data_IF_875474554514
#
_entry.id   IF_875474554514
#
_cell.length_a   1.000
_cell.length_b   1.000
_cell.length_c   1.000
_cell.angle_alpha   90.00
_cell.angle_beta   90.00
_cell.angle_gamma   90.00
#
_symmetry.space_group_name_H-M   'P 1'
#
loop_
_entity.id
_entity.type
_entity.pdbx_description
1 polymer ?
#
# COMPACT_ATOMS: atom_id res chain seq x y z
N UNK A 1 -5.70 -9.53 16.19
CA UNK A 1 -5.78 -8.84 14.96
C UNK A 1 -6.77 -7.92 15.68
N UNK A 2 -6.49 -6.50 15.02
CA UNK A 2 -7.67 -5.27 14.82
C UNK A 2 -8.12 -5.27 13.28
N UNK A 3 -9.16 -4.93 13.43
CA UNK A 3 -9.85 -4.25 12.03
C UNK A 3 -9.97 -3.00 12.31
N UNK A 4 -9.55 -1.79 11.46
CA UNK A 4 -10.04 -0.63 11.68
C UNK A 4 -10.41 0.20 10.61
N UNK A 5 -11.09 1.43 10.04
CA UNK A 5 -11.51 1.85 9.20
C UNK A 5 -11.01 3.67 9.21
N UNK A 6 -9.68 3.54 8.66
CA UNK A 6 -8.69 4.80 8.47
C UNK A 6 -9.14 6.15 7.94
N UNK A 7 -10.06 5.41 6.97
CA UNK A 7 -10.62 6.01 5.74
C UNK A 7 -12.05 6.24 5.34
N UNK A 8 -12.56 5.78 4.21
CA UNK A 8 -13.63 5.68 3.82
C UNK A 8 -14.41 4.98 4.38
N UNK A 9 -16.37 5.13 4.28
CA UNK A 9 -17.05 4.23 5.26
C UNK A 9 -16.92 3.05 4.66
N UNK A 10 -17.42 1.68 5.32
CA UNK A 10 -17.36 0.31 5.29
C UNK A 10 -18.82 -0.31 5.25
N UNK A 11 -19.03 -0.75 4.28
CA UNK A 11 -19.91 -1.94 3.88
C UNK A 11 -19.80 -2.96 5.43
N UNK A 12 -20.95 -2.95 5.78
CA UNK A 12 -21.68 -4.07 6.97
C UNK A 12 -20.77 -5.51 6.16
N UNK A 13 -21.87 -5.51 5.44
CA UNK A 13 -22.27 -7.19 4.78
C UNK A 13 -20.44 -7.49 4.09
N UNK A 14 -20.12 -6.77 3.76
CA UNK A 14 -18.45 -6.76 2.91
C UNK A 14 -17.38 -7.11 4.08
N UNK A 15 -17.42 -6.27 5.66
CA UNK A 15 -16.61 -6.61 6.56
C UNK A 15 -16.89 -8.03 7.47
N UNK A 16 -18.30 -8.20 7.64
CA UNK A 16 -19.18 -9.42 8.11
C UNK A 16 -17.91 -10.76 7.17
N UNK A 17 -18.03 -10.57 6.10
CA UNK A 17 -17.64 -11.62 5.12
C UNK A 17 -15.99 -11.73 5.39
N UNK A 18 -15.36 -10.77 5.38
CA UNK A 18 -13.93 -10.37 5.67
C UNK A 18 -13.54 -10.70 6.94
N UNK A 19 -14.37 -10.89 8.15
CA UNK A 19 -14.28 -10.92 9.57
C UNK A 19 -14.03 -12.74 9.67
N UNK A 20 -15.29 -13.08 8.81
CA UNK A 20 -15.38 -14.75 8.81
C UNK A 20 -14.19 -15.25 8.02
N UNK A 21 -13.89 -14.50 7.05
CA UNK A 21 -12.56 -15.48 6.29
C UNK A 21 -11.33 -15.42 6.97
N UNK A 22 -11.00 -14.06 7.93
CA UNK A 22 -10.06 -13.97 8.58
C UNK A 22 -10.17 -14.96 10.02
N UNK A 23 -11.26 -15.48 10.35
CA UNK A 23 -11.31 -16.35 11.75
C UNK A 23 -11.41 -17.64 10.92
N UNK A 24 -11.88 -17.84 9.71
CA UNK A 24 -11.03 -19.05 9.26
C UNK A 24 -10.09 -19.55 8.72
N UNK A 25 -9.26 -18.36 9.26
CA UNK A 25 -7.40 -18.71 9.39
C UNK A 25 -6.81 -18.71 10.55
N UNK A 26 -8.02 -19.28 11.47
CA UNK A 26 -7.57 -19.32 12.92
C UNK A 26 -7.20 -17.67 13.75
N UNK A 27 -7.55 -16.62 13.41
CA UNK A 27 -7.47 -15.30 14.21
C UNK A 27 -9.01 -15.17 14.31
N UNK A 28 -8.67 -14.10 15.52
CA UNK A 28 -9.36 -13.86 16.44
C UNK A 28 -9.27 -12.29 16.27
N UNK A 29 -10.12 -11.40 15.05
CA UNK A 29 -10.30 -10.10 14.53
C UNK A 29 -11.15 -9.31 15.62
N UNK A 30 -10.69 -8.20 16.13
CA UNK A 30 -11.52 -7.42 16.59
C UNK A 30 -11.82 -6.27 15.98
N UNK A 31 -13.05 -5.46 15.83
CA UNK A 31 -12.94 -4.40 15.41
C UNK A 31 -12.78 -3.09 16.25
N UNK A 32 -12.40 -1.99 15.80
CA UNK A 32 -12.15 -1.07 16.20
C UNK A 32 -13.90 -0.46 16.46
N UNK A 33 -14.23 0.06 17.38
CA UNK A 33 -15.39 0.77 17.77
C UNK A 33 -16.33 1.69 16.76
N UNK A 34 -15.40 2.61 15.96
CA UNK A 34 -15.57 3.38 14.56
C UNK A 34 -16.01 2.77 13.68
N UNK A 35 -15.02 1.69 13.36
CA UNK A 35 -15.04 1.16 11.84
C UNK A 35 -16.44 0.93 11.29
N UNK A 36 -17.23 0.99 11.11
CA UNK A 36 -19.03 1.10 10.67
C UNK A 36 -19.86 2.68 11.26
N UNK A 37 -19.07 3.79 11.48
CA UNK A 37 -19.56 4.98 11.81
C UNK A 37 -19.53 5.74 10.20
N UNK A 38 -20.07 6.72 10.19
CA UNK A 38 -20.06 7.43 9.15
C UNK A 38 -20.16 8.73 9.63
N UNK A 39 -19.20 9.88 9.20
CA UNK A 39 -18.91 11.51 9.33
C UNK A 39 -20.63 11.72 9.54
N UNK A 40 -20.71 12.93 10.06
CA UNK A 40 -21.98 13.46 9.93
C UNK A 40 -22.41 14.07 8.64
N UNK A 41 -21.38 14.92 8.14
CA UNK A 41 -21.20 15.90 7.34
C UNK A 41 -20.60 15.14 5.58
N UNK A 42 -19.68 14.54 5.53
CA UNK A 42 -18.68 13.60 4.98
C UNK A 42 -18.63 12.59 4.34
N UNK A 43 -19.81 12.52 3.88
CA UNK A 43 -20.43 10.58 3.90
C UNK A 43 -19.31 10.27 2.90
N UNK A 44 -18.12 10.18 2.56
CA UNK A 44 -16.94 9.54 2.24
C UNK A 44 -15.88 9.43 3.13
N UNK A 45 -16.46 9.52 4.52
CA UNK A 45 -15.72 9.24 5.36
C UNK A 45 -16.03 8.50 6.59
N UNK A 46 -15.25 7.20 7.06
CA UNK A 46 -15.25 6.23 8.28
C UNK A 46 -15.80 7.48 10.02
N UNK A 47 -16.76 8.37 9.79
CA UNK A 47 -16.65 8.26 10.99
C UNK A 47 -15.62 9.92 11.11
N UNK A 48 -15.44 10.52 12.00
CA UNK A 48 -14.39 11.82 12.16
C UNK A 48 -13.54 11.64 12.81
N UNK A 49 -12.41 12.47 11.84
CA UNK A 49 -10.79 12.25 11.87
C UNK A 49 -10.31 11.92 13.23
N UNK A 50 -10.66 12.26 14.32
CA UNK A 50 -10.82 12.03 15.81
C UNK A 50 -10.96 10.28 16.25
N UNK A 51 -12.15 10.04 15.73
CA UNK A 51 -12.50 8.77 16.23
C UNK A 51 -11.79 7.47 15.11
N UNK A 52 -11.75 7.93 13.64
CA UNK A 52 -10.50 6.91 13.01
C UNK A 52 -9.10 6.67 13.52
N UNK A 53 -8.31 8.21 14.04
CA UNK A 53 -7.08 8.37 14.46
C UNK A 53 -7.49 7.28 16.06
N UNK A 54 -8.43 7.50 16.98
CA UNK A 54 -8.77 6.83 18.03
C UNK A 54 -8.77 5.20 18.59
N UNK A 55 -9.28 4.82 17.38
CA UNK A 55 -9.87 3.12 16.86
C UNK A 55 -7.92 2.76 16.55
N UNK A 56 -7.04 3.71 15.51
CA UNK A 56 -5.76 3.00 14.59
C UNK A 56 -5.00 3.05 15.92
N UNK A 57 -5.21 4.09 16.71
CA UNK A 57 -4.00 4.52 18.10
C UNK A 57 -4.31 3.45 19.11
N UNK A 58 -5.52 2.99 19.41
CA UNK A 58 -6.25 1.63 20.53
C UNK A 58 -5.44 0.63 19.92
N UNK A 59 -5.87 0.50 18.53
CA UNK A 59 -5.16 -1.25 18.56
C UNK A 59 -3.92 -1.05 17.87
N UNK A 60 -2.77 0.18 17.77
CA UNK A 60 -1.57 -0.34 17.66
C UNK A 60 -0.88 0.08 19.35
N UNK A 61 -1.64 1.05 20.34
CA UNK A 61 -0.75 0.78 21.06
C UNK A 61 -1.37 -0.66 22.35
N UNK A 62 -2.81 -1.70 21.51
CA UNK A 62 -2.86 -2.62 22.40
C UNK A 62 -1.61 -4.21 22.29
N UNK A 63 -1.34 -4.28 23.73
CA UNK A 63 -0.44 -5.43 23.54
C UNK A 63 -1.02 -6.93 23.01
N UNK A 64 -2.29 -7.16 22.90
CA UNK A 64 -2.82 -7.90 22.59
C UNK A 64 -2.96 -8.13 21.05
N UNK A 65 -2.31 -7.09 20.14
CA UNK A 65 -2.68 -7.34 19.08
C UNK A 65 -1.56 -7.25 18.22
N UNK A 66 -1.34 -7.96 17.39
CA UNK A 66 -0.41 -8.58 16.53
C UNK A 66 -0.12 -7.68 15.19
N UNK A 67 -1.16 -7.32 14.27
CA UNK A 67 -1.59 -7.05 13.60
C UNK A 67 -3.02 -5.99 13.33
N UNK A 68 -2.96 -4.90 12.32
CA UNK A 68 -3.72 -3.84 11.90
C UNK A 68 -4.25 -4.03 10.78
N UNK A 69 -5.04 -4.74 10.52
CA UNK A 69 -5.76 -5.17 9.31
C UNK A 69 -6.78 -3.70 8.81
N UNK A 70 -6.41 -2.79 7.75
CA UNK A 70 -7.26 -1.58 7.60
C UNK A 70 -8.69 -2.16 6.42
N UNK A 71 -10.01 -2.12 7.27
CA UNK A 71 -11.45 -2.70 7.04
C UNK A 71 -11.48 -2.33 5.31
N UNK A 72 -11.07 -0.66 4.65
CA UNK A 72 -10.86 -0.63 3.68
C UNK A 72 -9.98 1.02 3.45
N UNK A 73 -10.10 1.15 2.13
CA UNK A 73 -9.61 2.54 1.62
C UNK A 73 -10.63 3.41 1.39
N UNK A 74 -10.64 4.12 0.46
CA UNK A 74 -11.26 5.37 0.07
C UNK A 74 -10.99 6.81 0.66
N UNK A 75 -10.81 7.84 1.11
CA UNK A 75 -10.04 8.88 1.50
C UNK A 75 -10.24 9.28 3.00
N UNK A 76 -9.20 9.98 3.59
CA UNK A 76 -9.14 10.65 4.75
C UNK A 76 -8.20 10.22 6.02
N UNK A 77 -7.09 9.29 5.13
CA UNK A 77 -6.02 8.90 6.10
C UNK A 77 -5.15 9.88 6.60
N UNK A 78 -4.49 11.00 5.43
CA UNK A 78 -4.03 12.17 5.34
C UNK A 78 -4.29 13.36 6.74
N UNK A 79 -5.88 13.12 6.97
CA UNK A 79 -6.11 14.03 7.97
C UNK A 79 -6.64 13.72 9.08
N UNK A 80 -6.46 12.01 9.50
CA UNK A 80 -6.14 11.84 10.94
C UNK A 80 -4.74 11.29 10.95
N UNK A 81 -3.41 10.98 10.40
CA UNK A 81 -2.53 10.49 10.75
C UNK A 81 -1.48 11.66 11.08
N UNK A 82 -2.16 12.80 11.53
CA UNK A 82 -1.35 14.19 12.56
C UNK A 82 -2.17 13.72 13.98
N UNK A 83 -2.91 13.20 14.14
CA UNK A 83 -3.80 13.33 15.61
C UNK A 83 -3.00 12.02 16.00
N UNK A 84 -2.74 11.09 15.51
CA UNK A 84 -1.78 9.61 16.03
C UNK A 84 -0.77 10.64 17.08
N UNK A 85 -0.42 9.71 18.18
CA UNK A 85 0.22 9.68 19.22
C UNK A 85 1.72 8.64 18.38
N UNK A 86 2.79 9.11 17.65
CA UNK A 86 3.35 8.76 17.01
C UNK A 86 5.11 8.13 18.13
N UNK A 87 4.69 8.85 19.24
CA UNK A 87 5.52 8.55 20.79
C UNK A 87 5.32 7.26 21.10
N UNK A 88 3.95 7.01 21.35
CA UNK A 88 3.47 6.20 21.84
C UNK A 88 3.19 5.01 20.58
N UNK A 89 3.14 5.17 19.70
CA UNK A 89 3.26 4.05 18.48
C UNK A 89 4.32 3.49 18.32
N UNK A 90 5.41 4.41 18.30
CA UNK A 90 7.00 3.70 18.42
C UNK A 90 7.08 2.73 19.47
N UNK A 91 6.72 3.12 20.92
CA UNK A 91 6.65 2.63 22.38
C UNK A 91 6.12 1.37 22.46
N UNK A 92 4.90 1.33 21.76
CA UNK A 92 4.19 -0.03 21.30
C UNK A 92 5.00 -1.06 21.07
N UNK A 93 6.43 -0.38 20.20
CA UNK A 93 6.73 -1.13 19.20
C UNK A 93 5.94 -1.93 17.92
N UNK A 94 6.66 -3.22 17.27
CA UNK A 94 6.68 -3.34 15.69
C UNK A 94 5.55 -4.19 16.00
N UNK A 95 4.24 -4.03 15.00
CA UNK A 95 3.37 -4.67 14.84
C UNK A 95 2.49 -4.31 13.21
N UNK A 96 2.29 -5.69 12.45
CA UNK A 96 1.81 -5.28 11.20
C UNK A 96 0.81 -4.34 10.75
N UNK A 97 1.03 -3.39 9.97
CA UNK A 97 -0.08 -2.75 8.77
C UNK A 97 0.11 -3.45 7.64
N UNK A 98 -1.51 -3.53 7.56
CA UNK A 98 -2.05 -4.22 6.40
C UNK A 98 -2.92 -3.08 5.58
N UNK A 99 -2.79 -2.83 4.35
CA UNK A 99 -4.13 -2.10 3.27
C UNK A 99 -3.24 -1.56 2.41
N UNK A 100 -4.11 -1.05 1.08
CA UNK A 100 -3.53 -0.34 0.26
C UNK A 100 -4.70 0.79 0.08
N UNK A 101 -4.32 1.91 -1.22
CA UNK A 101 -4.97 2.33 -1.64
C UNK A 101 -4.42 4.07 -0.75
N UNK A 102 -5.74 4.66 -0.15
CA UNK A 102 -5.49 5.92 0.72
C UNK A 102 -4.98 5.25 1.70
N UNK A 103 -4.59 4.13 1.99
CA UNK A 103 -3.09 3.77 3.16
C UNK A 103 -1.67 3.90 2.75
N UNK A 104 -1.89 4.46 1.76
CA UNK A 104 -0.05 4.63 1.12
C UNK A 104 0.15 5.83 2.48
N UNK A 105 -1.00 6.40 2.79
CA UNK A 105 -0.15 7.56 3.28
C UNK A 105 0.30 7.25 4.62
N UNK A 106 -0.41 6.10 5.27
CA UNK A 106 0.31 5.66 6.30
C UNK A 106 1.53 5.10 6.20
N UNK A 107 1.37 4.05 4.76
CA UNK A 107 2.66 3.63 4.87
C UNK A 107 3.80 4.45 4.82
N UNK A 108 3.81 5.91 4.40
CA UNK A 108 4.49 6.61 4.06
C UNK A 108 5.32 7.42 6.03
N UNK A 109 3.82 7.86 6.65
CA UNK A 109 4.07 7.85 7.93
C UNK A 109 4.78 6.81 9.01
N UNK A 110 5.21 5.38 8.90
CA UNK A 110 5.04 4.45 9.49
C UNK A 110 6.63 4.52 9.09
N UNK A 111 7.12 4.41 8.09
CA UNK A 111 8.32 4.36 7.37
C UNK A 111 9.24 5.61 7.93
N UNK A 112 8.94 6.66 7.80
CA UNK A 112 9.55 8.16 8.43
C UNK A 112 8.91 8.02 10.24
N UNK A 113 8.14 7.67 10.42
CA UNK A 113 8.05 8.07 11.89
C UNK A 113 7.73 7.00 12.98
N UNK A 114 8.11 5.74 12.63
CA UNK A 114 8.51 4.62 13.24
C UNK A 114 9.34 3.39 12.82
N UNK A 115 9.80 3.65 11.48
CA UNK A 115 10.97 2.97 10.78
C UNK A 115 10.60 1.66 10.75
N UNK A 116 9.12 0.81 10.52
CA UNK A 116 8.57 0.23 10.34
C UNK A 116 8.55 -0.26 9.11
N UNK A 117 8.53 -1.68 8.92
CA UNK A 117 7.74 -2.36 7.30
C UNK A 117 6.39 -1.99 7.67
N UNK A 118 5.73 -2.61 6.19
CA UNK A 118 4.43 -2.78 6.09
C UNK A 118 4.21 -3.09 4.97
N UNK A 119 2.74 -3.76 5.23
CA UNK A 119 2.07 -4.63 3.91
C UNK A 119 1.21 -3.71 3.13
N UNK A 120 1.72 -3.39 2.25
CA UNK A 120 1.34 -3.21 0.76
C UNK A 120 -0.13 -4.23 0.40
N UNK A 121 -1.40 -4.45 0.91
CA UNK A 121 -2.17 -5.82 0.45
C UNK A 121 -3.33 -5.27 0.99
N UNK A 122 -4.02 -6.69 0.75
CA UNK A 122 -5.80 -6.85 0.85
C UNK A 122 -6.36 -6.20 1.85
N UNK A 123 -7.55 -5.13 2.13
CA UNK A 123 -8.19 -5.26 2.94
C UNK A 123 -9.47 -6.11 3.14
N UNK A 124 -10.08 -6.20 4.79
CA UNK A 124 -11.14 -7.25 5.06
C UNK A 124 -12.20 -7.03 4.74
N UNK A 125 -13.00 -5.65 4.43
CA UNK A 125 -13.81 -5.11 3.10
C UNK A 125 -13.82 -5.03 2.13
N UNK A 126 -12.47 -5.30 1.18
CA UNK A 126 -12.19 -5.39 -0.52
C UNK A 126 -12.77 -6.21 -1.14
N UNK A 127 -13.72 -5.61 -1.79
CA UNK A 127 -13.72 -6.85 -3.21
C UNK A 127 -13.04 -7.89 -3.79
N UNK A 128 -11.66 -7.50 -3.74
CA UNK A 128 -10.82 -8.38 -4.27
C UNK A 128 -10.76 -9.44 -2.60
N UNK A 129 -10.41 -9.18 -1.94
CA UNK A 129 -9.97 -9.74 -0.63
C UNK A 129 -11.23 -10.97 -0.80
N UNK A 130 -12.48 -10.12 -0.63
CA UNK A 130 -13.46 -11.36 -0.26
C UNK A 130 -13.88 -12.31 -1.30
N UNK A 131 -13.39 -11.95 -2.79
CA UNK A 131 -13.64 -13.10 -4.16
C UNK A 131 -12.32 -13.82 -4.44
N UNK A 132 -11.26 -13.31 -4.04
CA UNK A 132 -10.07 -13.95 -4.66
C UNK A 132 -9.14 -14.67 -4.25
N UNK A 133 -9.31 -16.19 -4.20
CA UNK A 133 -8.07 -16.84 -3.61
C UNK A 133 -6.69 -16.60 -3.76
N UNK A 134 -6.33 -15.70 -4.71
CA UNK A 134 -5.01 -15.39 -4.84
C UNK A 134 -4.72 -14.61 -3.91
N UNK A 135 -5.91 -13.47 -4.02
CA UNK A 135 -5.38 -12.46 -2.64
C UNK A 135 -5.25 -12.90 -1.37
N UNK A 136 -6.28 -13.72 -0.99
CA UNK A 136 -6.06 -14.31 0.47
C UNK A 136 -4.84 -15.15 0.81
N UNK A 137 -4.49 -16.01 -0.46
CA UNK A 137 -3.54 -16.82 -0.12
C UNK A 137 -1.96 -15.96 0.08
N UNK A 138 -1.84 -15.29 -1.05
CA UNK A 138 -0.50 -14.27 -0.88
C UNK A 138 -0.50 -13.89 0.63
N UNK A 139 -1.87 -12.77 1.18
CA UNK A 139 -1.63 -12.28 2.36
C UNK A 139 -1.43 -13.18 3.41
N UNK A 140 -2.10 -14.74 3.35
CA UNK A 140 -2.04 -15.33 4.27
C UNK A 140 -0.52 -15.89 4.81
N UNK A 141 0.12 -16.49 3.13
CA UNK A 141 1.36 -17.06 2.83
C UNK A 141 2.55 -15.87 3.49
N UNK A 142 2.21 -14.26 3.39
CA UNK A 142 3.10 -13.64 4.04
C UNK A 142 3.11 -13.14 5.25
N UNK A 143 1.71 -13.00 5.96
CA UNK A 143 1.51 -13.26 7.61
C UNK A 143 2.38 -14.60 8.43
N UNK A 144 2.23 -15.62 7.49
CA UNK A 144 2.12 -16.99 8.23
C UNK A 144 3.22 -17.62 7.58
N UNK A 145 3.78 -17.34 6.89
CA UNK A 145 4.82 -18.16 6.34
C UNK A 145 5.82 -17.26 5.08
N UNK A 146 6.53 -16.27 5.63
CA UNK A 146 6.67 -15.39 4.80
C UNK A 146 8.00 -15.71 4.15
N UNK A 147 8.83 -16.38 4.50
CA UNK A 147 9.58 -17.26 3.76
C UNK A 147 9.19 -17.86 2.40
N UNK A 148 8.34 -18.13 2.12
CA UNK A 148 7.48 -19.03 1.02
C UNK A 148 7.65 -17.58 -0.01
N UNK A 149 7.30 -16.22 0.40
CA UNK A 149 7.09 -15.28 -0.71
C UNK A 149 7.71 -14.33 -0.82
N UNK A 150 9.37 -15.03 -0.67
CA UNK A 150 10.54 -14.04 -1.06
C UNK A 150 10.74 -13.32 -2.32
N UNK A 151 9.79 -14.25 -3.60
CA UNK A 151 10.39 -14.22 -4.77
C UNK A 151 8.93 -13.62 -5.33
N UNK A 152 8.72 -12.46 -5.68
CA UNK A 152 6.98 -12.03 -6.08
C UNK A 152 7.73 -11.50 -7.91
N UNK A 153 6.46 -12.14 -8.67
CA UNK A 153 6.71 -12.39 -10.03
C UNK A 153 5.47 -11.13 -10.32
N UNK A 154 6.10 -10.49 -11.33
CA UNK A 154 5.49 -9.92 -12.64
C UNK A 154 4.30 -11.13 -13.14
N UNK A 155 3.07 -10.24 -13.72
CA UNK A 155 2.53 -11.55 -15.02
C UNK A 155 3.31 -12.31 -16.14
N UNK A 156 2.79 -13.39 -16.57
CA UNK A 156 3.60 -14.31 -17.46
C UNK A 156 3.13 -13.58 -18.80
N UNK A 157 4.64 -13.39 -19.32
CA UNK A 157 4.49 -12.45 -20.25
C UNK A 157 4.72 -10.66 -20.68
N UNK A 158 4.64 -10.99 -19.21
CA UNK A 158 5.44 -8.99 -19.05
C UNK A 158 6.55 -9.15 -19.86
N UNK A 159 6.67 -7.91 -20.79
CA UNK A 159 7.79 -7.70 -20.58
C UNK A 159 8.56 -6.43 -19.73
N UNK A 160 10.07 -6.36 -19.50
CA UNK A 160 10.75 -4.86 -19.29
C UNK A 160 10.45 -3.56 -20.20
N UNK A 161 9.52 -2.73 -19.28
CA UNK A 161 9.58 -1.30 -19.91
C UNK A 161 10.85 -0.61 -20.26
N UNK A 162 11.64 -0.42 -18.94
CA UNK A 162 12.99 -0.71 -19.63
C UNK A 162 13.84 -2.13 -18.47
N UNK A 163 14.88 -2.75 -18.96
CA UNK A 163 15.24 -3.50 -18.58
C UNK A 163 16.55 -3.17 -17.95
N UNK A 164 17.29 -4.76 -17.00
CA UNK A 164 18.25 -4.14 -16.32
C UNK A 164 18.00 -4.42 -14.99
N UNK A 165 18.99 -4.26 -13.85
CA UNK A 165 18.72 -4.86 -12.69
C UNK A 165 18.65 -3.90 -11.26
N UNK A 166 18.29 -3.51 -10.40
CA UNK A 166 18.02 -3.04 -9.10
C UNK A 166 17.74 -3.35 -8.35
N UNK A 167 19.29 -2.88 -6.92
CA UNK A 167 18.60 -2.96 -5.33
C UNK A 167 18.38 -2.04 -4.67
N UNK A 168 17.18 -2.08 -3.84
CA UNK A 168 16.87 -0.78 -3.43
C UNK A 168 15.62 -1.33 -2.17
N UNK A 169 15.28 -0.10 -1.20
CA UNK A 169 14.18 -0.68 -0.13
C UNK A 169 12.79 -0.03 -0.94
N UNK A 170 12.28 -1.12 -0.84
CA UNK A 170 10.94 -1.48 -1.51
C UNK A 170 10.01 0.31 -0.88
N UNK A 171 9.16 0.84 -1.45
CA UNK A 171 8.17 1.60 -0.82
C UNK A 171 7.49 2.08 -2.07
N UNK A 172 6.23 2.90 -1.80
CA UNK A 172 5.26 3.03 -3.11
C UNK A 172 4.09 3.56 -2.60
N UNK A 173 3.25 2.75 -3.56
CA UNK A 173 1.26 3.00 -3.36
C UNK A 173 0.86 3.87 -4.06
N UNK A 174 -0.14 4.26 -4.01
CA UNK A 174 -0.95 5.56 -5.24
C UNK A 174 -0.32 6.07 -5.21
N UNK A 175 -0.17 6.12 -6.61
CA UNK A 175 0.52 7.68 -7.38
C UNK A 175 0.22 8.79 -6.89
N UNK A 176 -1.61 9.34 -6.71
CA UNK A 176 -2.06 10.44 -6.10
C UNK A 176 -1.96 10.57 -4.65
N UNK A 177 -1.51 9.85 -3.92
CA UNK A 177 -1.21 9.54 -2.83
C UNK A 177 0.13 10.30 -2.33
N UNK A 178 0.86 9.52 -3.28
CA UNK A 178 2.62 10.02 -2.93
C UNK A 178 2.72 11.45 -3.37
N UNK A 179 1.98 11.78 -4.35
CA UNK A 179 2.31 13.05 -4.98
C UNK A 179 1.51 14.21 -4.27
N UNK A 180 0.34 13.62 -3.55
CA UNK A 180 -0.77 14.46 -2.34
C UNK A 180 0.53 14.55 -1.19
N UNK A 181 1.37 13.69 -1.00
CA UNK A 181 2.11 14.02 0.29
C UNK A 181 3.52 15.02 0.19
N UNK A 182 3.49 15.29 -0.95
CA UNK A 182 4.60 16.18 -0.93
C UNK A 182 4.91 17.34 -0.61
N UNK A 183 5.78 17.94 0.35
CA UNK A 183 5.91 19.12 1.08
C UNK A 183 5.64 19.05 2.71
N UNK A 184 5.19 17.62 3.02
CA UNK A 184 4.81 16.97 4.56
C UNK A 184 6.08 16.61 5.32
N UNK A 185 6.65 17.30 6.11
CA UNK A 185 7.60 17.26 6.72
C UNK A 185 7.91 16.00 7.60
N UNK A 186 6.63 14.89 7.20
CA UNK A 186 6.91 13.92 8.39
C UNK A 186 6.40 12.85 6.98
N UNK A 187 6.28 13.17 5.77
CA UNK A 187 7.21 12.01 4.64
C UNK A 187 8.64 12.23 4.43
N UNK A 188 8.51 11.09 3.32
CA UNK A 188 9.92 10.54 3.15
C UNK A 188 10.07 12.20 2.31
N UNK A 189 11.70 12.80 2.04
CA UNK A 189 12.32 13.78 1.12
C UNK A 189 12.40 13.20 -0.51
N UNK A 190 12.35 12.51 -0.53
CA UNK A 190 12.72 11.83 -1.83
C UNK A 190 12.80 9.82 -2.14
N UNK A 191 12.59 9.36 -3.07
CA UNK A 191 13.07 8.01 -3.37
C UNK A 191 14.46 7.37 -3.79
N UNK A 192 15.21 8.31 -3.37
CA UNK A 192 16.64 7.43 -3.61
C UNK A 192 17.26 6.88 -3.13
N UNK A 193 17.70 5.81 -4.23
CA UNK A 193 18.11 4.33 -4.23
C UNK A 193 16.83 3.42 -3.80
N UNK A 194 15.78 4.08 -4.09
CA UNK A 194 14.66 2.69 -3.49
C UNK A 194 14.39 2.26 -4.84
N UNK A 195 13.45 0.84 -4.59
CA UNK A 195 12.22 0.87 -5.96
C UNK A 195 11.09 0.71 -5.36
N UNK A 196 10.39 1.82 -6.25
CA UNK A 196 9.71 2.40 -6.38
C UNK A 196 8.41 1.77 -6.94
N UNK A 197 7.42 1.17 -6.28
CA UNK A 197 6.44 0.78 -6.51
C UNK A 197 5.06 1.34 -6.58
N UNK A 198 4.67 2.09 -7.83
CA UNK A 198 3.52 2.58 -8.22
C UNK A 198 2.23 1.87 -8.78
N UNK A 199 0.91 2.23 -8.42
CA UNK A 199 -0.74 1.75 -9.21
C UNK A 199 -1.36 3.28 -8.47
N UNK A 200 -2.35 2.89 -9.32
CA UNK A 200 -3.64 3.78 -9.01
C UNK A 200 -4.66 3.33 -9.32
N UNK A 201 -5.83 4.17 -8.82
CA UNK A 201 -7.15 3.12 -9.33
C UNK A 201 -8.11 4.86 -9.82
N UNK A 202 -8.84 4.43 -11.08
CA UNK A 202 -10.08 5.56 -11.63
C UNK A 202 -9.60 6.79 -12.17
N UNK A 203 -8.41 6.92 -12.22
CA UNK A 203 -7.64 8.30 -13.16
C UNK A 203 -8.02 7.93 -14.25
N UNK A 204 -8.03 9.69 -15.12
CA UNK A 204 -7.72 9.95 -16.08
C UNK A 204 -6.17 10.21 -16.08
N UNK A 205 -5.66 10.10 -17.56
CA UNK A 205 -4.21 10.34 -18.18
C UNK A 205 -4.09 11.42 -17.96
N UNK A 206 -4.43 12.53 -17.61
CA UNK A 206 -3.82 13.68 -17.34
C UNK A 206 -3.71 14.30 -16.25
N UNK A 207 -4.76 13.33 -15.10
CA UNK A 207 -4.41 13.46 -13.86
C UNK A 207 -3.21 12.65 -13.24
N UNK A 208 -3.17 11.49 -14.12
CA UNK A 208 -1.77 10.77 -13.96
C UNK A 208 -0.55 11.73 -13.92
N UNK A 209 -0.52 12.23 -15.17
CA UNK A 209 0.24 13.22 -16.32
C UNK A 209 0.90 13.95 -14.68
N UNK A 210 -0.13 15.18 -14.30
CA UNK A 210 -0.36 15.91 -13.13
C UNK A 210 0.80 15.43 -12.08
N UNK A 211 0.54 14.20 -11.01
CA UNK A 211 1.46 13.86 -10.22
C UNK A 211 2.56 13.12 -10.64
N UNK A 212 2.84 12.69 -11.78
CA UNK A 212 4.24 12.49 -11.80
C UNK A 212 5.28 13.55 -12.27
N UNK A 213 4.72 15.03 -13.16
CA UNK A 213 4.95 15.70 -13.39
C UNK A 213 5.58 16.58 -11.91
N UNK A 214 4.62 16.58 -11.28
CA UNK A 214 4.66 17.29 -9.69
C UNK A 214 5.59 16.49 -9.07
N UNK A 215 6.23 14.89 -8.86
CA UNK A 215 6.86 14.04 -8.25
C UNK A 215 8.56 14.46 -9.19
N UNK A 216 8.54 14.15 -10.44
CA UNK A 216 9.59 14.93 -11.07
C UNK A 216 10.35 16.41 -11.18
N UNK A 217 9.38 17.12 -10.85
CA UNK A 217 9.63 18.71 -10.65
C UNK A 217 9.80 19.01 -9.15
N UNK A 218 9.66 18.57 -8.26
CA UNK A 218 9.91 18.57 -6.83
C UNK A 218 11.69 18.02 -6.64
N UNK A 219 11.64 16.87 -7.26
CA UNK A 219 13.09 16.58 -7.61
C UNK A 219 13.12 15.08 -7.14
N UNK A 220 11.77 14.90 -5.99
CA UNK A 220 11.25 13.55 -5.75
C UNK A 220 11.83 12.28 -5.70
N UNK A 221 11.74 12.01 -7.36
CA UNK A 221 12.05 10.91 -8.21
C UNK A 221 13.74 10.62 -8.51
N UNK A 222 14.60 11.51 -7.87
CA UNK A 222 15.88 11.94 -8.30
C UNK A 222 16.49 10.94 -7.85
N UNK A 223 17.52 10.03 -7.93
CA UNK A 223 18.00 8.75 -7.66
C UNK A 223 17.47 7.46 -7.28
N UNK A 224 16.30 7.67 -7.83
CA UNK A 224 15.04 6.32 -7.66
C UNK A 224 15.98 5.18 -8.04
N UNK A 225 16.23 3.58 -7.87
CA UNK A 225 16.98 2.44 -8.49
C UNK A 225 16.12 1.84 -9.49
N UNK A 226 15.28 1.39 -8.96
CA UNK A 226 13.99 0.82 -10.41
C UNK A 226 12.22 1.63 -9.90
N UNK A 227 11.55 1.03 -10.83
CA UNK A 227 10.33 1.19 -10.96
C UNK A 227 9.04 0.05 -10.86
N UNK A 228 8.50 -0.18 -10.55
CA UNK A 228 7.61 -1.56 -10.34
C UNK A 228 6.35 -1.02 -10.84
N UNK A 229 5.75 -1.22 -11.50
CA UNK A 229 3.75 -0.71 -12.05
C UNK A 229 3.27 -1.98 -11.56
N UNK A 230 2.33 -1.76 -10.56
CA UNK A 230 1.04 -2.52 -9.78
C UNK A 230 0.41 -2.39 -11.17
N UNK A 231 -1.16 -2.36 -10.77
CA UNK A 231 -2.92 -2.13 -11.51
C UNK A 231 -2.75 -0.85 -11.40
N UNK A 232 -3.62 -0.31 -12.46
CA UNK A 232 -3.90 0.51 -13.23
C UNK A 232 -5.77 0.88 -13.58
N UNK A 233 -5.97 0.04 -12.60
CA UNK A 233 -7.79 -0.51 -12.52
C UNK A 233 -8.72 0.64 -12.59
N UNK A 234 -9.80 0.66 -13.93
CA UNK A 234 -10.28 2.02 -13.71
C UNK A 234 -9.99 3.04 -14.26
N UNK A 235 -8.59 2.85 -14.46
CA UNK A 235 -8.04 4.43 -15.00
C UNK A 235 -8.39 4.30 -16.89
N UNK A 236 -8.20 5.41 -17.35
CA UNK A 236 -7.72 4.61 -18.75
C UNK A 236 -7.82 3.81 -19.62
N UNK A 237 -7.85 3.73 -20.90
CA UNK A 237 -6.98 2.39 -21.46
C UNK A 237 -5.47 1.66 -21.11
N UNK A 238 -5.56 1.27 -20.79
CA UNK A 238 -3.79 0.91 -20.36
C UNK A 238 -2.68 1.33 -21.04
N UNK A 239 -3.21 1.10 -22.29
CA UNK A 239 -2.11 1.50 -23.62
C UNK A 239 -1.89 3.15 -23.41
N UNK A 240 -2.77 4.23 -23.26
CA UNK A 240 -2.60 5.25 -23.24
C UNK A 240 -1.62 5.87 -21.64
N UNK A 241 -2.25 4.91 -20.13
CA UNK A 241 -1.62 4.79 -19.45
C UNK A 241 -0.15 4.40 -19.35
N UNK A 242 0.26 3.31 -20.03
CA UNK A 242 1.56 2.94 -20.21
C UNK A 242 2.72 3.75 -21.48
N UNK A 243 1.72 4.61 -22.24
CA UNK A 243 2.51 5.58 -23.17
C UNK A 243 3.07 7.01 -22.13
N UNK A 244 2.35 7.32 -21.38
CA UNK A 244 1.95 8.42 -20.25
C UNK A 244 3.68 7.68 -19.50
N UNK A 245 3.53 6.74 -18.58
CA UNK A 245 4.21 6.32 -17.41
C UNK A 245 6.09 5.95 -18.31
N UNK A 246 6.20 5.50 -19.81
CA UNK A 246 7.22 5.79 -20.35
C UNK A 246 7.91 6.50 -20.68
N UNK A 247 7.05 7.56 -21.07
CA UNK A 247 7.31 8.89 -21.29
C UNK A 247 7.70 9.97 -20.26
N UNK A 248 7.01 9.88 -19.26
CA UNK A 248 7.45 10.59 -17.55
C UNK A 248 8.46 9.99 -16.99
N UNK A 249 8.54 8.80 -17.21
CA UNK A 249 9.44 7.98 -15.69
C UNK A 249 10.60 7.06 -17.08
N UNK A 250 11.11 7.57 -18.39
CA UNK A 250 11.55 6.59 -19.50
C UNK A 250 13.13 7.07 -18.81
N UNK A 251 12.53 8.58 -19.20
CA UNK A 251 14.20 9.53 -18.42
C UNK A 251 14.97 9.38 -17.50
N UNK A 252 14.60 8.57 -16.48
CA UNK A 252 15.10 8.01 -15.20
C UNK A 252 16.05 7.20 -15.22
N UNK A 253 16.42 6.45 -16.69
CA UNK A 253 17.19 5.24 -16.95
C UNK A 253 17.42 4.21 -16.19
N UNK A 254 16.30 3.74 -15.20
CA UNK A 254 16.34 2.86 -14.20
C UNK A 254 15.49 1.63 -14.83
N UNK A 255 15.87 0.95 -14.24
CA UNK A 255 15.06 -0.98 -14.34
C UNK A 255 13.61 -0.20 -14.37
N UNK A 256 12.51 -0.67 -15.36
CA UNK A 256 11.23 -0.98 -15.04
C UNK A 256 10.39 -1.96 -15.58
N UNK A 257 9.38 -2.22 -14.80
CA UNK A 257 8.52 -3.79 -14.81
C UNK A 257 6.54 -2.99 -14.94
N UNK A 258 6.18 -3.33 -15.56
CA UNK A 258 5.12 -3.23 -15.16
C UNK A 258 4.30 -4.98 -15.41
N UNK A 259 3.04 -4.87 -14.88
CA UNK A 259 2.03 -5.76 -14.47
C UNK A 259 2.44 -6.67 -13.54
N UNK A 260 3.17 -6.21 -12.16
CA UNK A 260 3.96 -6.72 -11.09
C UNK A 260 2.51 -7.24 -10.06
N UNK A 261 0.96 -7.52 -10.52
CA UNK A 261 0.32 -7.99 -9.75
C UNK A 261 -0.32 -7.55 -8.75
N UNK A 262 -0.01 -6.09 -7.86
CA UNK A 262 -0.26 -5.36 -6.90
C UNK A 262 -1.35 -4.20 -6.74
N UNK A 263 -1.77 -3.35 -5.94
CA UNK A 263 -3.17 -2.66 -6.17
C UNK A 263 -4.14 -2.76 -6.72
N UNK A 264 -4.82 -2.25 -7.20
CA UNK A 264 -6.57 -2.42 -7.34
C UNK A 264 -6.95 -3.23 -8.26
N UNK A 265 -6.33 -4.38 -8.53
CA UNK A 265 -6.22 -4.84 -9.80
C UNK A 265 -7.23 -6.60 -8.76
N UNK A 266 -7.32 -7.30 -9.66
CA UNK A 266 -7.76 -8.72 -9.47
C UNK A 266 -6.63 -9.70 -8.84
N UNK A 267 -6.56 -10.42 -7.77
CA UNK A 267 -5.19 -10.83 -6.92
C UNK A 267 -4.98 -10.41 -6.57
N UNK A 268 -4.62 -8.98 -6.09
CA UNK A 268 -3.36 -8.40 -5.73
C UNK A 268 -2.52 -8.99 -4.81
N UNK A 269 -1.70 -9.38 -4.87
CA UNK A 269 -0.16 -9.51 -4.77
C UNK A 269 -0.32 -8.19 -3.44
N UNK A 270 0.81 -9.14 -2.25
CA UNK A 270 1.24 -8.05 -1.15
C UNK A 270 2.54 -7.95 -0.84
N UNK A 271 2.96 -6.75 -1.48
CA UNK A 271 4.00 -6.04 -1.37
C UNK A 271 4.67 -5.44 0.33
N UNK A 272 5.73 -6.09 0.68
CA UNK A 272 5.86 -5.13 1.88
C UNK A 272 6.95 -4.03 1.39
N UNK A 273 6.85 -3.09 2.33
CA UNK A 273 7.53 -1.89 2.05
C UNK A 273 8.48 -1.70 3.48
N UNK A 274 9.61 -0.78 2.98
CA UNK A 274 10.73 -0.96 4.12
C UNK A 274 11.46 -2.52 3.69
N UNK A 275 11.40 -2.89 3.63
CA UNK A 275 12.27 -4.32 2.83
C UNK A 275 13.76 -4.18 1.91
N UNK A 276 14.46 -4.43 2.47
CA UNK A 276 15.52 -4.41 0.66
C UNK A 276 15.13 -5.75 -0.27
N UNK A 277 15.23 -5.34 -1.24
CA UNK A 277 15.08 -6.16 -2.41
C UNK A 277 15.87 -6.09 -3.82
N UNK A 278 15.91 -6.77 -4.57
CA UNK A 278 16.54 -6.97 -6.07
C UNK A 278 15.50 -7.08 -6.89
N UNK A 279 15.39 -6.22 -7.72
CA UNK A 279 14.39 -6.19 -9.42
C UNK A 279 15.14 -6.27 -10.08
N UNK A 280 14.81 -7.94 -10.73
CA UNK A 280 14.96 -8.25 -12.12
C UNK A 280 14.29 -7.82 -13.24
N UNK A 281 14.29 -6.79 -13.98
CA UNK A 281 13.40 -6.22 -14.79
C UNK A 281 12.92 -7.39 -16.14
N UNK A 282 14.46 -7.68 -16.37
CA UNK A 282 14.48 -8.62 -17.45
C UNK A 282 13.54 -10.64 -17.34
N UNK A 283 14.01 -10.68 -16.24
CA UNK A 283 13.23 -11.96 -15.68
C UNK A 283 11.30 -11.51 -15.14
N UNK A 284 11.26 -10.46 -14.83
CA UNK A 284 9.71 -9.86 -14.14
C UNK A 284 9.92 -10.15 -12.77
N UNK A 285 11.02 -10.19 -12.07
CA UNK A 285 11.09 -10.70 -10.05
C UNK A 285 11.72 -9.54 -9.67
N UNK A 286 10.86 -9.63 -8.33
CA UNK A 286 11.23 -9.31 -7.44
C UNK A 286 11.63 -10.26 -6.28
N UNK A 287 13.25 -9.89 -5.72
CA UNK A 287 13.43 -10.84 -4.65
C UNK A 287 13.83 -10.25 -3.25
N UNK A 288 12.89 -10.37 -2.50
CA UNK A 288 13.35 -9.93 -0.75
C UNK A 288 14.96 -10.76 -0.53
N UNK A 289 15.67 -9.62 -0.19
CA UNK A 289 16.87 -9.91 0.46
C UNK A 289 16.43 -10.80 2.11
N UNK A 290 15.01 -10.28 3.04
CA UNK A 290 14.70 -10.93 4.30
C UNK A 290 13.31 -11.64 3.78
N UNK A 291 12.93 -12.35 4.63
CA UNK A 291 11.26 -12.59 4.73
C UNK A 291 10.73 -11.21 5.85
N UNK A 292 9.42 -10.77 5.08
CA UNK A 292 8.77 -9.89 4.93
C UNK A 292 8.60 -9.12 6.55
N UNK A 293 8.25 -10.29 7.12
CA UNK A 293 8.45 -10.24 8.35
C UNK A 293 9.31 -11.59 8.84
N UNK A 294 10.05 -10.87 9.91
CA UNK A 294 11.07 -11.54 11.00
C UNK A 294 10.75 -11.42 12.75
#
# INVERSE_FOLDING_TARGET
MAVVAPSGPVPEERLSAGLDLLRGWDLDPVVGPHTLDRHPEFDYLAGTDADRAADFQAAWCDPSVSAVLCARGGYGVQRMADLLDWDAIRAAGPKILVGFSDITALHEAFATRAGLVTLHGPMAAGVDFLKNARAQEHLRATLFAPETVRTIKAAEGSAPLLPGRARGVLLGGCLCLLAAELGNPHVRPSARGALLCLEDVGEETYRLDRYLTQLLRAGWLDGVAGVLLGSWAQCEPYERVRGLLVDRLGGLGVPMVEEFGFGHGDGALTIPFGVMAELDAEAGTLTLDEPALV
#
